data_IF_868835034751
#
_entry.id   IF_868835034751
#
_cell.length_a   1.000
_cell.length_b   1.000
_cell.length_c   1.000
_cell.angle_alpha   90.00
_cell.angle_beta   90.00
_cell.angle_gamma   90.00
#
_symmetry.space_group_name_H-M   'P 1'
#
loop_
_entity.id
_entity.type
_entity.pdbx_description
1 polymer ?
#
# COMPACT_ATOMS: atom_id res chain seq x y z
N UNK A 1 -14.55 20.08 -11.98
CA UNK A 1 -13.86 19.36 -13.58
C UNK A 1 -12.42 18.12 -12.56
N UNK A 2 -13.04 17.78 -11.36
CA UNK A 2 -11.89 17.15 -11.26
C UNK A 2 -11.64 15.52 -10.62
N UNK A 3 -12.90 15.20 -11.63
CA UNK A 3 -12.58 13.53 -11.45
C UNK A 3 -12.10 12.97 -12.82
N UNK A 4 -11.98 13.65 -14.01
CA UNK A 4 -11.21 12.40 -14.53
C UNK A 4 -9.44 12.12 -14.08
N UNK A 5 -9.24 13.33 -14.25
CA UNK A 5 -7.78 13.22 -13.32
C UNK A 5 -7.83 11.77 -12.29
N UNK A 6 -8.71 12.23 -11.65
CA UNK A 6 -8.59 11.06 -10.48
C UNK A 6 -8.84 9.48 -10.97
N UNK A 7 -9.86 9.23 -11.85
CA UNK A 7 -10.20 7.97 -12.73
C UNK A 7 -8.95 7.78 -13.74
N UNK A 8 -7.54 8.65 -13.86
CA UNK A 8 -6.65 8.41 -14.69
C UNK A 8 -5.53 7.83 -13.94
N UNK A 9 -5.18 8.25 -12.51
CA UNK A 9 -4.52 7.83 -11.37
C UNK A 9 -4.82 6.58 -10.32
N UNK A 10 -6.07 6.74 -10.76
CA UNK A 10 -6.93 5.27 -10.06
C UNK A 10 -6.60 4.42 -11.13
N UNK A 11 -6.51 4.50 -12.39
CA UNK A 11 -6.76 3.50 -13.44
C UNK A 11 -4.56 2.95 -13.73
N UNK A 12 -4.03 4.03 -13.60
CA UNK A 12 -2.60 4.00 -13.58
C UNK A 12 -2.15 3.04 -12.44
N UNK A 13 -2.90 3.48 -11.35
CA UNK A 13 -2.74 2.62 -10.00
C UNK A 13 -2.72 1.02 -10.05
N UNK A 14 -3.71 0.71 -10.81
CA UNK A 14 -4.21 -0.84 -11.27
C UNK A 14 -3.20 -1.59 -12.28
N UNK A 15 -2.31 -0.72 -12.97
CA UNK A 15 -1.54 -1.26 -14.24
C UNK A 15 -0.61 -2.47 -13.96
N UNK A 16 -0.37 -2.24 -12.75
CA UNK A 16 1.11 -2.97 -12.23
C UNK A 16 0.66 -4.24 -11.82
N UNK A 17 -0.52 -4.26 -11.20
CA UNK A 17 -1.70 -5.33 -10.36
C UNK A 17 -1.86 -6.06 -11.86
N UNK A 18 -2.52 -5.77 -13.17
CA UNK A 18 -3.09 -6.16 -14.14
C UNK A 18 -1.94 -6.51 -15.18
N UNK A 19 -0.65 -6.18 -15.08
CA UNK A 19 0.69 -6.52 -15.80
C UNK A 19 1.12 -7.42 -15.38
N UNK A 20 1.08 -7.85 -13.72
CA UNK A 20 1.57 -8.96 -12.60
C UNK A 20 0.53 -10.15 -13.38
N UNK A 21 -0.38 -10.27 -13.21
CA UNK A 21 -1.69 -11.15 -13.69
C UNK A 21 -1.22 -11.61 -14.88
N UNK A 22 -0.95 -10.78 -16.16
CA UNK A 22 -0.85 -11.28 -16.97
C UNK A 22 0.70 -11.72 -17.39
N UNK A 23 1.39 -11.49 -16.86
CA UNK A 23 2.68 -12.28 -16.39
C UNK A 23 2.49 -14.10 -15.93
N UNK A 24 1.50 -13.76 -15.27
CA UNK A 24 1.75 -15.38 -14.57
C UNK A 24 0.97 -15.99 -14.97
N UNK A 25 -0.11 -15.39 -15.79
CA UNK A 25 -1.05 -16.27 -16.42
C UNK A 25 -0.33 -16.50 -17.76
N UNK A 26 0.72 -15.76 -18.30
CA UNK A 26 1.52 -16.29 -19.64
C UNK A 26 2.37 -16.98 -19.43
N UNK A 27 2.72 -17.83 -18.32
CA UNK A 27 3.97 -18.00 -17.84
C UNK A 27 5.38 -16.90 -18.14
N UNK A 28 5.36 -15.71 -18.30
CA UNK A 28 6.49 -14.52 -19.05
C UNK A 28 7.01 -14.01 -17.42
N UNK A 29 6.56 -14.81 -15.78
CA UNK A 29 6.84 -14.32 -15.15
C UNK A 29 8.46 -15.40 -14.45
N UNK A 30 9.17 -15.05 -13.92
CA UNK A 30 10.72 -15.74 -13.31
C UNK A 30 10.33 -17.36 -13.21
N UNK A 31 11.27 -17.87 -12.73
CA UNK A 31 10.90 -19.02 -12.00
C UNK A 31 10.54 -19.61 -11.44
N UNK A 32 10.56 -18.24 -10.52
CA UNK A 32 9.42 -18.71 -8.90
C UNK A 32 8.22 -17.62 -9.10
N UNK A 33 7.39 -17.85 -9.64
CA UNK A 33 5.81 -16.94 -10.03
C UNK A 33 5.16 -16.19 -8.22
N UNK A 34 5.69 -17.03 -7.63
CA UNK A 34 4.85 -16.89 -5.91
C UNK A 34 5.76 -15.37 -5.73
N UNK A 35 7.37 -15.91 -5.62
CA UNK A 35 8.64 -14.88 -5.39
C UNK A 35 8.05 -13.35 -5.87
N UNK A 36 7.76 -13.63 -7.62
CA UNK A 36 7.76 -12.39 -8.26
C UNK A 36 6.51 -11.68 -7.71
N UNK A 37 5.12 -12.61 -7.42
CA UNK A 37 4.06 -11.81 -7.02
C UNK A 37 4.61 -11.14 -5.56
N UNK A 38 4.97 -11.57 -4.69
CA UNK A 38 5.61 -11.04 -2.98
C UNK A 38 6.05 -9.66 -3.47
N UNK A 39 7.40 -10.06 -4.45
CA UNK A 39 8.28 -9.11 -4.47
C UNK A 39 7.88 -7.67 -4.82
N UNK A 40 7.10 -8.14 -6.17
CA UNK A 40 5.80 -6.58 -6.82
C UNK A 40 5.45 -5.77 -6.17
N UNK A 41 4.27 -6.89 -5.48
CA UNK A 41 3.55 -5.84 -4.92
C UNK A 41 3.67 -5.43 -3.40
N UNK A 42 5.42 -5.75 -2.92
CA UNK A 42 5.92 -5.24 -1.66
C UNK A 42 6.62 -3.91 -2.36
N UNK A 43 7.02 -3.81 -3.66
CA UNK A 43 7.92 -2.78 -4.20
C UNK A 43 6.23 -1.89 -4.49
N UNK A 44 5.56 -2.27 -5.33
CA UNK A 44 4.25 -1.19 -4.98
C UNK A 44 3.80 -0.56 -3.95
N UNK A 45 3.50 -1.38 -3.12
CA UNK A 45 3.35 -0.76 -2.04
C UNK A 45 4.09 0.36 -1.10
N UNK A 46 5.54 -0.17 -0.85
CA UNK A 46 6.17 1.01 -0.83
C UNK A 46 6.50 1.92 -1.82
N UNK A 47 6.35 2.41 -3.24
CA UNK A 47 6.21 3.61 -4.07
C UNK A 47 5.01 4.36 -3.74
N UNK A 48 3.60 3.80 -3.86
CA UNK A 48 2.61 4.28 -2.87
C UNK A 48 2.33 4.97 -1.73
N UNK A 49 3.63 4.33 -0.75
CA UNK A 49 3.36 5.18 0.38
C UNK A 49 4.93 6.43 0.12
N UNK A 50 5.86 6.18 -0.33
CA UNK A 50 6.58 7.28 -0.66
C UNK A 50 5.86 8.44 -1.49
N UNK A 51 5.25 8.10 -2.54
CA UNK A 51 4.19 9.08 -3.17
C UNK A 51 3.21 9.81 -2.49
N UNK A 52 2.68 8.99 -1.32
CA UNK A 52 2.20 9.66 -0.38
C UNK A 52 2.85 10.97 0.49
N UNK A 53 3.82 10.19 0.93
CA UNK A 53 4.51 11.33 1.75
C UNK A 53 4.92 12.19 0.84
N UNK A 54 5.55 11.88 -0.29
CA UNK A 54 5.86 13.08 -1.29
C UNK A 54 4.88 14.21 -1.51
N UNK A 55 3.85 14.11 -1.52
CA UNK A 55 2.67 15.13 -1.98
C UNK A 55 3.05 16.38 -0.52
N UNK A 56 3.34 16.10 0.31
CA UNK A 56 3.65 17.25 1.54
C UNK A 56 4.89 18.11 1.05
N UNK A 57 5.98 17.91 0.81
CA UNK A 57 7.22 18.49 0.61
C UNK A 57 7.11 19.12 -0.82
N UNK A 58 6.48 18.13 -2.06
CA UNK A 58 5.51 18.94 -3.29
C UNK A 58 5.20 20.07 -3.50
N UNK A 59 4.10 20.25 -2.56
CA UNK A 59 2.96 21.06 -1.95
C UNK A 59 3.81 22.26 -1.57
N UNK A 60 4.53 22.36 -0.89
CA UNK A 60 5.64 23.42 -0.12
C UNK A 60 6.60 23.56 -1.09
N UNK A 61 7.37 23.15 -1.72
CA UNK A 61 8.46 23.43 -2.68
C UNK A 61 7.53 23.82 -3.77
N UNK A 62 6.70 23.62 -4.16
CA UNK A 62 5.95 24.38 -5.80
C UNK A 62 4.75 25.30 -5.52
N UNK A 63 4.53 25.18 -4.20
CA UNK A 63 2.79 25.85 -3.65
C UNK A 63 1.94 25.51 -4.72
N UNK A 64 2.10 23.99 -5.39
CA UNK A 64 0.67 23.20 -6.06
C UNK A 64 -0.45 22.44 -4.89
N UNK A 65 -0.66 23.17 -4.36
CA UNK A 65 -2.12 22.96 -3.72
C UNK A 65 -3.07 21.51 -4.22
N UNK A 66 -3.02 21.72 -5.81
CA UNK A 66 -4.40 20.61 -6.32
C UNK A 66 -3.26 19.13 -6.12
N UNK A 67 -2.36 19.04 -5.91
CA UNK A 67 -1.79 17.05 -5.59
C UNK A 67 -2.34 17.13 -4.15
N UNK A 68 -2.72 17.73 -3.72
CA UNK A 68 -3.12 17.01 -2.10
C UNK A 68 -4.48 16.46 -2.40
N UNK A 69 -5.59 16.48 -3.18
CA UNK A 69 -6.07 15.74 -3.17
C UNK A 69 -6.26 14.52 -3.77
N UNK A 70 -5.03 14.03 -4.02
CA UNK A 70 -4.75 12.45 -4.44
C UNK A 70 -4.24 11.62 -3.49
N UNK A 71 -3.70 12.70 -2.01
CA UNK A 71 -3.31 11.91 -0.74
C UNK A 71 -3.55 11.09 -0.58
N UNK A 72 -4.93 11.15 -0.29
CA UNK A 72 -5.88 9.76 0.61
C UNK A 72 -5.79 8.44 -0.39
N UNK A 73 -5.75 9.09 -1.66
CA UNK A 73 -6.29 8.14 -2.93
C UNK A 73 -4.63 6.86 -3.03
N UNK A 74 -3.67 7.21 -3.06
CA UNK A 74 -2.63 6.92 -2.98
C UNK A 74 -2.26 6.32 -1.76
N UNK A 75 -2.24 6.77 -0.48
CA UNK A 75 -2.29 6.30 0.68
C UNK A 75 -3.25 4.41 0.64
N UNK A 76 -4.52 4.72 0.05
CA UNK A 76 -5.39 3.88 -0.08
C UNK A 76 -4.64 2.45 -1.21
N UNK A 77 -3.95 2.97 -1.85
CA UNK A 77 -3.18 2.05 -2.86
C UNK A 77 -2.34 1.45 -2.05
N UNK A 78 -1.30 2.18 -1.62
CA UNK A 78 -0.32 1.52 -1.01
C UNK A 78 -0.55 0.68 0.40
N UNK A 79 -2.32 1.12 0.89
CA UNK A 79 -2.37 -0.36 1.80
C UNK A 79 -3.20 -1.58 1.30
N UNK A 80 -3.78 -1.28 -0.31
CA UNK A 80 -4.52 -2.42 -1.05
C UNK A 80 -2.97 -3.31 -1.30
N UNK A 81 -1.93 -3.05 -1.65
CA UNK A 81 -0.64 -3.35 -2.27
C UNK A 81 -0.26 -4.66 -1.19
N UNK A 82 -0.16 -3.40 0.49
CA UNK A 82 0.29 -4.13 0.96
C UNK A 82 -0.56 -5.79 1.45
N UNK A 83 -1.64 -5.29 1.59
CA UNK A 83 -2.47 -6.54 1.95
C UNK A 83 -2.13 -7.76 1.03
N UNK A 84 -2.26 -7.00 -0.13
CA UNK A 84 -2.10 -8.20 -1.01
C UNK A 84 -0.49 -8.75 -0.86
N UNK A 85 0.46 -7.96 -0.79
CA UNK A 85 2.10 -8.57 -0.19
C UNK A 85 2.02 -9.62 0.70
N UNK A 86 1.26 -9.20 1.94
CA UNK A 86 1.54 -10.03 3.23
C UNK A 86 -0.01 -11.29 2.19
N UNK A 87 -0.99 -11.15 2.00
CA UNK A 87 -1.69 -12.14 1.62
C UNK A 87 -0.69 -13.01 0.73
N UNK A 88 -0.13 -12.71 -0.43
CA UNK A 88 0.78 -13.41 -1.25
C UNK A 88 2.24 -14.34 -0.04
N UNK A 89 2.60 -13.49 0.65
CA UNK A 89 3.85 -14.25 1.86
C UNK A 89 3.28 -15.04 2.96
N UNK A 90 2.04 -15.04 3.00
CA UNK A 90 0.95 -15.96 4.08
C UNK A 90 0.68 -17.01 3.32
N UNK A 91 0.52 -17.03 2.04
CA UNK A 91 -0.39 -17.98 1.04
C UNK A 91 0.40 -18.92 0.56
N UNK A 92 1.35 -18.10 -0.69
CA UNK A 92 2.81 -19.14 -1.01
C UNK A 92 3.83 -19.53 -0.09
N UNK A 93 4.46 -18.48 0.54
CA UNK A 93 5.95 -18.87 1.46
C UNK A 93 5.82 -19.65 2.63
N UNK A 94 4.36 -19.16 3.14
CA UNK A 94 4.00 -19.64 4.77
C UNK A 94 2.84 -21.12 4.53
N UNK A 95 2.05 -21.12 3.70
CA UNK A 95 1.04 -21.79 3.24
C UNK A 95 0.28 -21.68 4.41
N UNK A 96 -0.10 -20.45 5.41
CA UNK A 96 -0.45 -20.04 6.62
C UNK A 96 -0.18 -20.69 7.80
N UNK A 97 0.93 -21.29 7.92
CA UNK A 97 1.43 -22.01 8.76
C UNK A 97 1.93 -20.87 9.95
N UNK A 98 1.32 -20.38 11.18
CA UNK A 98 1.50 -19.42 12.03
C UNK A 98 2.79 -19.81 12.83
N UNK A 99 3.34 -20.77 13.08
CA UNK A 99 4.58 -21.02 13.60
C UNK A 99 5.51 -20.61 13.15
N UNK A 100 5.72 -20.86 11.63
CA UNK A 100 6.73 -20.41 10.67
C UNK A 100 7.00 -18.42 10.46
N UNK A 101 5.38 -18.16 10.23
CA UNK A 101 5.03 -16.59 10.11
C UNK A 101 6.33 -15.92 11.66
N UNK A 102 5.78 -16.51 13.25
CA UNK A 102 5.95 -16.17 13.58
C UNK A 102 7.96 -16.48 13.92
N UNK A 103 8.11 -17.33 13.89
CA UNK A 103 9.32 -17.81 13.49
C UNK A 103 10.22 -16.74 12.64
N UNK A 104 9.56 -16.10 11.91
CA UNK A 104 10.31 -15.61 10.46
C UNK A 104 10.22 -14.28 10.89
N UNK A 105 9.42 -13.76 11.76
CA UNK A 105 9.37 -12.31 12.36
C UNK A 105 10.37 -12.74 13.37
N UNK A 106 10.55 -13.21 14.43
CA UNK A 106 11.98 -13.16 15.38
C UNK A 106 13.11 -12.98 14.67
N UNK A 107 13.64 -13.65 13.33
CA UNK A 107 14.86 -14.17 12.57
C UNK A 107 14.82 -12.94 12.15
N UNK A 108 13.88 -12.21 11.33
CA UNK A 108 13.96 -11.49 10.36
C UNK A 108 13.89 -9.37 10.81
N UNK A 109 14.49 -8.54 10.66
CA UNK A 109 13.86 -7.70 11.15
C UNK A 109 13.44 -6.45 9.94
N UNK A 110 13.95 -7.07 8.90
CA UNK A 110 13.00 -6.27 7.91
C UNK A 110 11.73 -6.37 7.90
N UNK A 111 11.12 -8.00 7.62
CA UNK A 111 9.98 -8.43 7.99
C UNK A 111 9.10 -7.85 9.23
N UNK A 112 10.00 -7.38 10.71
CA UNK A 112 9.22 -7.12 11.74
C UNK A 112 8.67 -5.56 11.26
N UNK A 113 9.92 -4.74 10.62
CA UNK A 113 9.50 -3.22 10.39
C UNK A 113 8.68 -3.53 9.28
N UNK A 114 8.30 -4.46 8.39
CA UNK A 114 7.17 -4.28 7.49
C UNK A 114 5.28 -4.58 7.95
N UNK A 115 6.03 -5.46 9.28
CA UNK A 115 4.66 -6.18 9.49
C UNK A 115 4.15 -4.70 10.16
N UNK A 116 5.15 -4.24 11.31
CA UNK A 116 4.70 -2.99 12.38
C UNK A 116 4.15 -1.98 11.13
N UNK A 117 4.87 -1.72 10.57
CA UNK A 117 4.11 -0.23 9.14
C UNK A 117 2.76 -0.80 8.43
N UNK A 118 2.88 -2.09 8.54
CA UNK A 118 1.32 -2.69 7.98
C UNK A 118 0.01 -2.06 8.98
N UNK A 119 0.44 -3.12 10.40
CA UNK A 119 -0.04 -2.57 11.12
C UNK A 119 -0.86 -1.10 11.64
N UNK A 120 0.10 -0.12 11.44
CA UNK A 120 -0.17 0.95 11.38
C UNK A 120 -1.06 1.62 10.36
N UNK A 121 -0.72 1.02 9.26
CA UNK A 121 -1.57 1.62 8.25
C UNK A 121 -2.63 1.09 8.35
N UNK A 122 -3.10 -0.10 9.14
CA UNK A 122 -4.33 -0.57 8.89
C UNK A 122 -5.31 0.64 9.64
N UNK A 123 -5.28 0.76 11.04
CA UNK A 123 -6.05 2.38 11.70
C UNK A 123 -6.31 3.37 10.47
N UNK A 124 -5.09 4.02 9.55
CA UNK A 124 -5.73 5.17 9.30
C UNK A 124 -6.39 4.24 7.75
N UNK A 125 -6.41 3.05 6.88
CA UNK A 125 -7.22 2.33 6.02
C UNK A 125 -8.41 2.72 6.72
N UNK A 126 -8.83 2.26 7.55
CA UNK A 126 -10.18 2.15 7.92
C UNK A 126 -11.10 3.41 8.30
N UNK A 127 -9.58 4.30 8.89
CA UNK A 127 -10.55 5.66 9.22
C UNK A 127 -10.36 6.80 8.08
N UNK A 128 -10.30 6.44 6.61
CA UNK A 128 -9.96 6.81 5.70
C UNK A 128 -11.24 7.02 4.93
N UNK A 129 -12.35 6.48 5.68
CA UNK A 129 -13.76 6.67 4.95
C UNK A 129 -14.10 8.08 5.48
N UNK A 130 -15.77 8.67 4.39
CA UNK A 130 -15.83 9.80 5.04
C UNK A 130 -17.00 9.51 5.90
N UNK A 131 -17.35 9.27 6.77
CA UNK A 131 -17.99 8.66 8.06
C UNK A 131 -17.49 8.76 9.12
N UNK A 132 -15.82 7.96 9.32
CA UNK A 132 -15.11 8.26 10.12
C UNK A 132 -14.28 9.58 10.66
N UNK A 133 -14.22 10.19 9.14
CA UNK A 133 -13.64 11.81 9.18
C UNK A 133 -14.44 12.48 9.54
N UNK A 134 -15.59 12.67 9.22
CA UNK A 134 -17.00 13.23 9.96
C UNK A 134 -16.92 12.76 11.35
N UNK A 135 -16.56 11.92 12.39
CA UNK A 135 -17.12 11.14 13.59
C UNK A 135 -16.49 11.79 14.17
N UNK A 136 -14.41 11.26 14.00
CA UNK A 136 -13.53 11.66 14.89
C UNK A 136 -13.13 13.08 14.91
N UNK A 137 -13.13 13.94 13.92
CA UNK A 137 -12.76 14.96 13.88
C UNK A 137 -11.50 15.35 14.31
N UNK A 138 -11.19 16.57 15.01
CA UNK A 138 -9.68 16.50 15.88
C UNK A 138 -8.89 15.12 16.31
N UNK A 139 -9.79 14.34 16.40
CA UNK A 139 -8.43 12.61 16.47
C UNK A 139 -8.47 12.20 15.42
N UNK A 140 -8.94 12.68 14.11
CA UNK A 140 -8.46 11.93 12.80
C UNK A 140 -7.03 12.50 12.23
N UNK A 141 -7.00 14.22 12.79
CA UNK A 141 -5.89 14.63 12.45
C UNK A 141 -4.56 13.85 13.44
N UNK A 142 -4.49 13.85 14.71
CA UNK A 142 -3.91 13.02 15.44
C UNK A 142 -3.05 11.81 14.95
N UNK A 143 -4.35 10.84 14.74
CA UNK A 143 -3.96 9.29 13.59
C UNK A 143 -3.09 9.88 12.68
N UNK A 144 -3.75 10.92 11.57
CA UNK A 144 -3.15 10.98 10.15
C UNK A 144 -1.48 11.68 10.17
N UNK A 145 -0.77 11.37 11.76
CA UNK A 145 0.28 12.42 12.04
C UNK A 145 1.28 10.97 12.33
N UNK A 146 0.55 9.90 12.70
CA UNK A 146 1.55 9.10 12.74
C UNK A 146 2.47 8.44 11.57
N UNK A 147 1.74 8.78 10.27
CA UNK A 147 2.38 8.63 8.59
C UNK A 147 2.93 10.34 8.58
#
# INVERSE_FOLDING_TARGET
MRTPAKLLVFVASLIPLGWLTVAVLTGRSSANPAEDVILTTGIWSLRFLLLTLAITPVRRLTGWNGVIQYRRMLGLFSFFYACLHVLSYVAFDRFFVVGEILADLAKRPFLTAGMAAFVLMVPLALTSTRGWIRSLGRRWQLLHRLV
#
